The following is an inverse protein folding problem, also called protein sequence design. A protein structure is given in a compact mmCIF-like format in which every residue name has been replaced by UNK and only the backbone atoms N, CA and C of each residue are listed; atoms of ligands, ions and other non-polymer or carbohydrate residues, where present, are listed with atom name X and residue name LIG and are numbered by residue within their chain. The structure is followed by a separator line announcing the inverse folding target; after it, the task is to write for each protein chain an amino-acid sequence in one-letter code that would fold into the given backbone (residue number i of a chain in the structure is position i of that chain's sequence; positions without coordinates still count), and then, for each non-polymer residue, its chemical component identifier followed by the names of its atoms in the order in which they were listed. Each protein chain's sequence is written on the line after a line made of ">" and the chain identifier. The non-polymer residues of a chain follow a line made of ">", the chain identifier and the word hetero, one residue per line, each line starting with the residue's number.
data_IF_993298056926
#
_entry.id   IF_993298056926
#
_cell.length_a   1.000
_cell.length_b   1.000
_cell.length_c   1.000
_cell.angle_alpha   90.00
_cell.angle_beta   90.00
_cell.angle_gamma   90.00
#
_symmetry.space_group_name_H-M   'P 1'
#
loop_
_entity.id
_entity.type
_entity.pdbx_description
1 polymer ?
#
# COMPACT_ATOMS: atom_id res chain seq x y z
N UNK A 1 -3.30 7.21 6.05
CA UNK A 1 -1.72 7.29 5.62
C UNK A 1 -1.26 5.93 6.77
N UNK A 2 -1.89 5.93 7.80
CA UNK A 2 -1.89 4.98 9.25
C UNK A 2 -2.25 3.82 9.01
N UNK A 3 -3.04 3.80 8.17
CA UNK A 3 -4.05 1.85 7.46
C UNK A 3 -2.60 1.76 6.08
N UNK A 4 -1.54 2.37 5.39
CA UNK A 4 -0.38 2.64 4.86
C UNK A 4 0.56 1.88 5.51
N UNK A 5 1.15 2.56 6.53
CA UNK A 5 2.18 2.17 7.46
C UNK A 5 1.92 0.48 7.97
N UNK A 6 0.66 0.93 9.08
CA UNK A 6 0.02 -0.73 9.37
C UNK A 6 0.28 -2.01 8.87
N UNK A 7 0.21 -1.64 7.48
CA UNK A 7 -0.30 -2.93 5.91
C UNK A 7 1.30 -2.70 5.78
N UNK A 8 2.62 -2.06 5.21
CA UNK A 8 4.02 -1.86 5.17
C UNK A 8 4.73 -2.94 6.54
N UNK A 9 4.80 -2.42 7.34
CA UNK A 9 5.17 -3.19 8.90
C UNK A 9 4.66 -4.64 8.79
N UNK A 10 3.51 -4.76 8.53
CA UNK A 10 3.28 -6.39 8.93
C UNK A 10 3.15 -7.31 7.28
N UNK A 11 3.64 -6.26 6.22
CA UNK A 11 4.23 -7.20 5.17
C UNK A 11 5.28 -7.40 5.16
N UNK A 12 6.28 -6.57 5.76
CA UNK A 12 7.82 -6.30 6.20
C UNK A 12 8.12 -7.73 7.43
N UNK A 13 7.41 -7.69 8.31
CA UNK A 13 7.27 -8.53 9.10
C UNK A 13 7.39 -9.83 8.42
N UNK A 14 6.28 -10.32 7.81
CA UNK A 14 5.74 -11.42 7.46
C UNK A 14 6.95 -12.15 6.28
N UNK A 15 7.84 -11.08 5.73
CA UNK A 15 8.49 -11.74 4.78
C UNK A 15 9.87 -11.77 5.53
N UNK A 16 10.34 -11.31 6.73
CA UNK A 16 11.39 -11.36 7.60
C UNK A 16 10.92 -13.00 8.49
N UNK A 17 9.50 -13.35 8.23
CA UNK A 17 9.23 -14.42 8.96
C UNK A 17 9.30 -15.83 7.52
N UNK A 18 9.83 -15.66 6.37
CA UNK A 18 9.51 -16.85 5.92
C UNK A 18 8.19 -16.47 5.12
N UNK A 19 7.09 -15.77 5.73
CA UNK A 19 5.39 -16.10 5.54
C UNK A 19 5.01 -15.76 4.08
N UNK A 20 5.68 -14.57 3.67
CA UNK A 20 5.75 -14.19 2.16
C UNK A 20 6.88 -14.23 1.39
N UNK A 21 7.34 -14.45 -0.10
CA UNK A 21 8.50 -14.46 -0.43
C UNK A 21 8.89 -13.57 -0.48
N UNK A 22 8.53 -12.21 -0.90
CA UNK A 22 8.86 -11.07 -1.18
C UNK A 22 7.94 -9.65 -0.75
N UNK A 23 8.78 -8.76 -0.79
CA UNK A 23 8.20 -7.30 -0.32
C UNK A 23 8.88 -6.39 -0.29
N UNK A 24 8.34 -5.20 -0.66
CA UNK A 24 9.30 -3.57 -0.59
C UNK A 24 8.99 -2.69 0.26
N UNK A 25 9.32 -2.80 1.41
CA UNK A 25 8.29 -1.27 1.94
C UNK A 25 8.80 -0.07 1.09
N UNK A 26 7.50 1.06 1.79
CA UNK A 26 7.36 1.80 1.13
C UNK A 26 7.04 3.17 2.07
N UNK A 27 7.93 2.94 3.34
CA UNK A 27 8.08 4.03 4.73
C UNK A 27 8.85 4.89 3.92
N UNK A 28 8.09 6.14 4.43
CA UNK A 28 8.51 7.56 4.13
C UNK A 28 7.56 8.15 2.52
N UNK A 29 6.85 7.23 1.94
CA UNK A 29 6.32 7.13 0.80
C UNK A 29 4.81 7.19 0.66
N UNK A 30 4.13 7.24 1.62
CA UNK A 30 2.78 6.92 2.19
C UNK A 30 1.69 8.33 1.74
N UNK A 31 2.49 9.38 1.84
CA UNK A 31 2.05 10.84 2.04
C UNK A 31 1.87 11.17 -0.14
N UNK A 32 2.48 11.07 -0.52
CA UNK A 32 2.29 10.65 -2.29
C UNK A 32 1.55 9.79 -2.93
N UNK A 33 1.83 8.67 -2.35
CA UNK A 33 1.01 7.81 -2.80
C UNK A 33 -0.41 8.35 -2.23
N UNK A 34 -0.88 8.33 -0.84
CA UNK A 34 -2.32 8.82 -0.41
C UNK A 34 -3.02 9.99 -1.03
N UNK A 35 -1.98 11.00 -1.27
CA UNK A 35 -2.02 12.32 -1.75
C UNK A 35 -2.49 11.85 -3.36
N UNK A 36 -1.91 11.25 -4.02
CA UNK A 36 -2.05 11.52 -5.84
C UNK A 36 -3.32 10.52 -5.57
N UNK A 37 -3.61 9.45 -4.90
CA UNK A 37 -4.86 8.75 -5.02
C UNK A 37 -5.92 9.60 -4.84
N UNK A 38 -6.00 9.78 -3.98
CA UNK A 38 -7.21 11.15 -3.81
C UNK A 38 -7.00 12.32 -4.68
N UNK A 39 -6.54 12.87 -5.00
CA UNK A 39 -6.53 13.92 -6.36
C UNK A 39 -7.47 12.96 -7.52
N UNK A 40 -7.48 12.26 -7.54
CA UNK A 40 -7.92 11.38 -9.05
C UNK A 40 -9.36 11.46 -9.05
N UNK A 41 -10.12 11.42 -10.20
CA UNK A 41 -11.62 10.83 -10.01
C UNK A 41 -11.71 9.36 -9.42
N UNK A 42 -12.93 8.26 -9.66
CA UNK A 42 -12.86 7.13 -9.74
C UNK A 42 -12.68 6.39 -10.53
N UNK A 43 -12.68 7.05 -11.45
CA UNK A 43 -12.96 6.48 -13.63
C UNK A 43 -11.53 6.78 -14.02
N UNK A 44 -10.01 7.57 -13.05
CA UNK A 44 -8.61 7.99 -13.96
C UNK A 44 -8.40 6.27 -13.32
N UNK A 45 -7.60 6.09 -14.34
CA UNK A 45 -6.71 4.85 -14.51
C UNK A 45 -5.13 4.52 -13.72
N UNK A 46 -4.83 4.38 -12.70
CA UNK A 46 -3.54 4.30 -12.26
C UNK A 46 -2.50 3.09 -12.95
N UNK A 47 -1.52 3.18 -13.05
CA UNK A 47 -0.26 2.19 -13.72
C UNK A 47 0.81 2.63 -12.15
N UNK A 48 0.32 1.29 -11.44
CA UNK A 48 1.41 1.16 -10.14
C UNK A 48 2.70 0.44 -10.35
N UNK A 49 3.75 0.09 -9.93
CA UNK A 49 4.84 -0.50 -10.10
C UNK A 49 4.36 -1.35 -8.86
N UNK A 50 5.40 -1.76 -8.01
CA UNK A 50 5.19 -2.62 -7.01
C UNK A 50 5.95 -2.18 -5.16
N UNK A 51 5.54 -1.09 -4.99
CA UNK A 51 5.34 -0.47 -3.84
C UNK A 51 4.09 0.59 -3.47
N UNK A 52 3.20 0.57 -3.93
CA UNK A 52 2.39 1.91 -4.48
C UNK A 52 1.20 1.40 -3.03
N UNK A 53 1.47 0.33 -2.07
CA UNK A 53 0.27 -0.32 -1.40
C UNK A 53 -0.78 0.57 -0.92
N UNK A 54 0.04 1.99 -0.54
CA UNK A 54 -0.86 3.54 -0.11
C UNK A 54 -2.30 3.66 -1.27
N UNK A 55 -1.84 3.53 -2.17
CA UNK A 55 -2.17 4.04 -4.03
C UNK A 55 -3.76 2.45 -3.46
N UNK A 56 -3.42 1.61 -3.89
CA UNK A 56 -4.53 0.72 -3.78
C UNK A 56 -5.45 0.55 -2.54
N UNK A 57 -4.90 0.94 -0.90
CA UNK A 57 -5.68 1.41 -0.02
C UNK A 57 -6.51 2.25 0.45
N UNK A 58 -5.81 3.25 -0.88
CA UNK A 58 -6.83 4.54 -0.94
C UNK A 58 -8.27 4.85 -1.59
N UNK A 59 -7.46 3.31 -2.74
CA UNK A 59 -8.84 3.31 -3.41
C UNK A 59 -9.69 2.04 -3.24
N UNK A 60 -9.76 2.12 -1.91
CA UNK A 60 -10.67 1.05 -1.22
C UNK A 60 -10.48 -0.20 -1.24
N UNK A 61 -9.73 -0.86 -1.35
CA UNK A 61 -8.87 -2.22 -1.39
C UNK A 61 -8.76 -2.35 0.08
N UNK A 62 -9.63 -3.55 0.77
CA UNK A 62 -8.99 -3.60 2.01
C UNK A 62 -8.14 -4.78 2.18
N UNK A 63 -7.97 -4.94 3.40
CA UNK A 63 -6.76 -6.40 3.98
C UNK A 63 -7.79 -6.90 4.34
N UNK A 64 -8.45 -8.18 3.92
CA UNK A 64 -9.23 -9.34 3.70
C UNK A 64 -9.49 -9.47 5.47
N UNK A 65 -10.54 -10.06 5.95
CA UNK A 65 -10.91 -9.65 7.24
C UNK A 65 -9.87 -10.89 7.91
N UNK A 66 -9.28 -10.88 9.18
CA UNK A 66 -8.69 -11.37 9.73
C UNK A 66 -9.48 -12.49 10.31
#
# INVERSE_FOLDING_TARGET
>A
MVRSRATDDRCLSLQRQGRIGFYVPASGQEAAQVGCARALTKDDWIFPAYREIGVALARGVSRGAA
#
